data_IF_605728092518
#
_entry.id   IF_605728092518
#
_cell.length_a   1.000
_cell.length_b   1.000
_cell.length_c   1.000
_cell.angle_alpha   90.00
_cell.angle_beta   90.00
_cell.angle_gamma   90.00
#
_symmetry.space_group_name_H-M   'P 1'
#
loop_
_entity.id
_entity.type
_entity.pdbx_description
1 polymer ?
#
# COMPACT_ATOMS: atom_id res chain seq x y z
N UNK A 1 -0.15 -39.39 -12.82
CA UNK A 1 -0.73 -39.84 -12.45
C UNK A 1 -1.95 -39.37 -11.93
N UNK A 2 -3.38 -39.73 -12.64
CA UNK A 2 -4.63 -38.88 -12.42
C UNK A 2 -5.04 -38.50 -10.93
N UNK A 3 -5.61 -37.13 -10.44
CA UNK A 3 -6.50 -37.07 -9.26
C UNK A 3 -7.65 -37.65 -9.78
N UNK A 4 -7.71 -39.09 -9.11
CA UNK A 4 -9.19 -39.97 -9.25
C UNK A 4 -9.73 -39.34 -7.87
N UNK A 5 -10.35 -37.99 -7.95
CA UNK A 5 -11.68 -37.39 -7.56
C UNK A 5 -12.97 -37.46 -7.80
N UNK A 6 -14.51 -38.06 -7.16
CA UNK A 6 -14.96 -37.98 -8.02
C UNK A 6 -15.69 -36.76 -8.69
N UNK A 7 -16.55 -36.27 -9.66
CA UNK A 7 -17.57 -35.30 -9.85
C UNK A 7 -18.29 -34.80 -9.40
N UNK A 8 -18.40 -33.51 -8.94
CA UNK A 8 -19.89 -33.02 -8.26
C UNK A 8 -20.91 -33.78 -8.60
N UNK A 9 -21.88 -34.43 -7.23
CA UNK A 9 -23.21 -34.60 -8.24
C UNK A 9 -24.64 -33.71 -7.46
N UNK A 10 -25.07 -33.12 -8.60
CA UNK A 10 -26.15 -32.10 -7.84
C UNK A 10 -26.98 -32.71 -7.49
N UNK A 11 -27.36 -33.69 -7.49
CA UNK A 11 -28.81 -34.84 -6.98
C UNK A 11 -28.44 -34.56 -5.34
N UNK A 12 -27.16 -35.00 -4.52
CA UNK A 12 -26.85 -35.19 -3.34
C UNK A 12 -26.37 -33.66 -2.64
N UNK A 13 -26.62 -33.51 -1.41
CA UNK A 13 -25.86 -32.08 -0.61
C UNK A 13 -24.85 -32.51 -0.73
N UNK A 14 -23.74 -31.36 -0.55
CA UNK A 14 -22.18 -31.40 0.03
C UNK A 14 -22.54 -31.68 1.80
N UNK A 15 -21.15 -32.24 1.91
CA UNK A 15 -21.12 -32.47 3.72
C UNK A 15 -19.78 -32.21 4.06
N UNK A 16 -19.90 -31.45 5.08
CA UNK A 16 -18.67 -30.96 5.51
C UNK A 16 -18.57 -31.20 7.11
N UNK A 17 -16.72 -31.81 7.49
CA UNK A 17 -16.44 -32.56 8.46
C UNK A 17 -15.77 -31.94 9.12
N UNK A 18 -15.10 -31.49 8.72
CA UNK A 18 -13.90 -30.58 9.78
C UNK A 18 -12.75 -29.99 8.77
N UNK A 19 -12.43 -28.80 9.34
CA UNK A 19 -10.91 -28.21 8.45
C UNK A 19 -10.00 -28.49 9.28
N UNK A 20 -8.69 -27.60 9.24
CA UNK A 20 -7.69 -28.02 9.80
C UNK A 20 -6.38 -27.09 9.04
N UNK A 21 -5.64 -25.83 9.60
CA UNK A 21 -5.31 -25.84 11.30
C UNK A 21 -7.09 -24.97 11.69
N UNK A 22 -7.02 -24.83 11.67
CA UNK A 22 -8.46 -24.40 12.86
C UNK A 22 -8.62 -22.55 13.04
N UNK A 23 -7.04 -22.31 13.18
CA UNK A 23 -6.70 -21.04 13.25
C UNK A 23 -5.14 -20.31 12.33
N UNK A 24 -5.01 -19.13 12.47
CA UNK A 24 -3.57 -18.68 11.85
C UNK A 24 -4.24 -17.10 10.76
N UNK A 25 -2.84 -17.05 10.05
CA UNK A 25 -3.07 -15.90 9.76
C UNK A 25 -3.73 -15.86 7.88
N UNK A 26 -3.29 -14.54 7.54
CA UNK A 26 -3.14 -14.26 6.04
C UNK A 26 -2.37 -15.37 5.39
N UNK A 27 -2.82 -16.07 4.33
CA UNK A 27 -2.23 -17.66 3.04
C UNK A 27 -1.29 -18.18 4.34
N UNK A 28 -2.50 -18.99 5.50
CA UNK A 28 -2.40 -20.17 6.05
C UNK A 28 -3.22 -20.92 4.98
N UNK A 29 -2.19 -21.82 4.96
CA UNK A 29 -3.15 -23.56 3.91
C UNK A 29 -3.86 -24.22 5.00
N UNK A 30 -4.97 -23.95 4.51
CA UNK A 30 -6.46 -24.76 5.46
C UNK A 30 -6.82 -25.82 4.64
N UNK A 31 -7.32 -27.10 5.13
CA UNK A 31 -7.60 -28.52 4.16
C UNK A 31 -9.04 -28.55 5.17
N UNK A 32 -9.99 -28.53 3.78
CA UNK A 32 -11.62 -28.70 4.43
C UNK A 32 -11.96 -30.14 3.90
N UNK A 33 -12.30 -30.66 4.64
CA UNK A 33 -12.61 -31.92 4.26
C UNK A 33 -14.31 -32.33 4.45
N UNK A 34 -14.93 -33.14 3.74
CA UNK A 34 -16.43 -33.38 3.15
C UNK A 34 -16.56 -34.31 2.45
N UNK A 35 -17.35 -34.12 1.84
CA UNK A 35 -17.91 -35.12 0.86
C UNK A 35 -19.00 -34.15 -0.39
N UNK A 36 -18.57 -34.73 -1.82
CA UNK A 36 -19.65 -34.23 -2.88
C UNK A 36 -18.86 -32.89 -2.98
N UNK A 37 -17.79 -32.58 -3.34
CA UNK A 37 -16.97 -31.02 -3.38
C UNK A 37 -16.73 -30.92 -4.95
N UNK A 38 -16.54 -32.11 -5.49
CA UNK A 38 -16.04 -32.12 -6.75
C UNK A 38 -14.88 -32.18 -6.47
N UNK A 39 -14.08 -31.98 -8.16
CA UNK A 39 -13.06 -32.16 -8.32
C UNK A 39 -12.30 -30.20 -9.74
N UNK A 40 -13.99 -29.67 -10.03
CA UNK A 40 -14.13 -28.52 -10.80
C UNK A 40 -13.92 -27.47 -9.76
N UNK A 41 -12.39 -26.99 -10.22
CA UNK A 41 -12.35 -25.79 -9.15
C UNK A 41 -13.43 -24.22 -9.71
N UNK A 42 -13.65 -24.47 -10.69
CA UNK A 42 -14.57 -23.11 -11.32
C UNK A 42 -16.10 -23.11 -10.55
N UNK A 43 -16.38 -24.33 -10.08
CA UNK A 43 -17.79 -24.98 -9.51
C UNK A 43 -17.85 -24.32 -7.76
N UNK A 44 -16.14 -23.99 -7.50
CA UNK A 44 -16.19 -24.17 -6.03
C UNK A 44 -15.56 -22.76 -5.06
N UNK A 45 -16.55 -22.43 -4.32
CA UNK A 45 -16.05 -20.94 -3.58
C UNK A 45 -15.96 -21.28 -1.98
N UNK A 46 -14.94 -20.53 -1.53
CA UNK A 46 -14.92 -20.88 0.01
C UNK A 46 -14.97 -19.58 0.76
N UNK A 47 -15.37 -18.95 1.54
CA UNK A 47 -15.35 -17.59 1.78
C UNK A 47 -15.23 -17.85 3.53
N UNK A 48 -14.51 -16.74 3.73
CA UNK A 48 -14.25 -16.92 5.04
C UNK A 48 -14.89 -15.22 6.16
N UNK A 49 -16.14 -15.31 6.86
CA UNK A 49 -17.08 -14.75 6.43
C UNK A 49 -17.37 -13.89 5.01
N UNK A 50 -17.19 -12.69 4.63
CA UNK A 50 -17.87 -12.87 3.60
C UNK A 50 -16.40 -12.70 2.38
N UNK A 51 -15.27 -12.45 2.91
CA UNK A 51 -14.10 -12.36 2.30
C UNK A 51 -13.93 -14.06 1.15
N UNK A 52 -13.65 -14.13 -0.15
CA UNK A 52 -13.46 -15.13 -0.91
C UNK A 52 -12.37 -15.21 -0.55
N UNK A 53 -11.62 -16.52 -0.07
CA UNK A 53 -10.46 -17.46 -0.45
C UNK A 53 -9.91 -17.75 -1.81
N UNK A 54 -8.81 -18.40 -1.71
CA UNK A 54 -8.37 -18.93 -2.90
C UNK A 54 -8.09 -20.55 -2.79
N UNK A 55 -9.01 -21.13 -3.54
CA UNK A 55 -9.39 -22.60 -3.62
C UNK A 55 -8.30 -23.14 -4.91
N UNK A 56 -7.19 -23.93 -4.34
CA UNK A 56 -5.96 -24.03 -4.61
C UNK A 56 -6.13 -25.28 -5.56
N UNK A 57 -6.92 -26.43 -4.61
CA UNK A 57 -7.10 -28.28 -5.80
C UNK A 57 -8.38 -28.66 -4.61
N UNK A 58 -9.43 -29.24 -5.23
CA UNK A 58 -9.85 -30.01 -4.88
C UNK A 58 -10.07 -31.58 -5.36
N UNK A 59 -10.00 -32.40 -4.29
CA UNK A 59 -9.96 -34.14 -4.90
C UNK A 59 -11.39 -34.64 -4.34
N UNK A 60 -12.20 -34.20 -4.11
CA UNK A 60 -13.93 -34.55 -4.09
C UNK A 60 -14.49 -34.14 -2.80
N UNK A 61 -12.62 -34.78 -1.74
CA UNK A 61 -13.36 -35.02 -0.25
C UNK A 61 -12.60 -34.44 0.68
N UNK A 62 -11.77 -33.33 0.11
CA UNK A 62 -10.86 -32.33 0.36
C UNK A 62 -10.71 -31.20 -0.34
N UNK A 63 -10.72 -29.91 0.38
CA UNK A 63 -10.79 -28.57 -0.55
C UNK A 63 -9.25 -28.07 -0.04
N UNK A 64 -8.66 -27.34 -0.56
CA UNK A 64 -7.54 -26.91 -0.05
C UNK A 64 -7.57 -25.28 -0.49
N UNK A 65 -7.53 -24.60 0.33
CA UNK A 65 -7.81 -23.38 0.44
C UNK A 65 -6.59 -21.96 0.87
N UNK A 66 -6.51 -21.02 0.50
CA UNK A 66 -5.34 -20.64 0.88
C UNK A 66 -6.24 -19.03 2.23
N UNK A 67 -6.43 -18.77 3.20
CA UNK A 67 -6.93 -18.06 4.28
C UNK A 67 -6.60 -17.03 3.40
N UNK A 68 -7.79 -16.13 3.35
CA UNK A 68 -7.34 -14.49 2.76
C UNK A 68 -6.99 -13.36 4.40
N UNK A 69 -6.92 -12.06 3.69
CA UNK A 69 -6.37 -11.49 4.41
C UNK A 69 -7.48 -10.27 5.18
N UNK A 70 -7.63 -10.25 6.18
CA UNK A 70 -8.23 -9.70 7.34
C UNK A 70 -9.66 -9.98 7.31
N UNK A 71 -10.07 -11.12 7.08
CA UNK A 71 -11.63 -11.60 7.19
C UNK A 71 -12.63 -11.48 8.20
N UNK A 72 -11.79 -10.88 9.45
CA UNK A 72 -12.33 -10.54 10.66
C UNK A 72 -11.39 -11.70 11.86
N UNK A 73 -11.82 -11.40 12.86
CA UNK A 73 -11.32 -12.28 14.02
C UNK A 73 -11.62 -13.63 14.21
N UNK A 74 -13.11 -14.08 14.50
CA UNK A 74 -13.81 -15.22 14.11
C UNK A 74 -14.33 -15.51 12.92
N UNK A 75 -14.29 -16.16 12.36
CA UNK A 75 -14.57 -16.68 10.41
C UNK A 75 -15.46 -17.99 10.53
N UNK A 76 -16.53 -17.78 9.91
CA UNK A 76 -17.31 -18.48 9.43
C UNK A 76 -17.05 -19.55 8.09
N UNK A 77 -16.39 -20.28 7.84
CA UNK A 77 -16.51 -20.59 6.70
C UNK A 77 -17.50 -21.29 5.56
N UNK A 78 -17.64 -20.90 4.92
CA UNK A 78 -18.55 -21.63 3.56
C UNK A 78 -18.24 -22.09 2.76
N UNK A 79 -18.41 -23.17 2.27
CA UNK A 79 -18.53 -23.81 1.24
C UNK A 79 -19.65 -23.09 -0.10
N UNK A 80 -19.50 -23.49 -1.21
CA UNK A 80 -20.50 -23.44 -2.17
C UNK A 80 -20.00 -24.18 -3.34
N UNK A 81 -20.58 -25.19 -3.93
CA UNK A 81 -20.28 -26.27 -4.81
C UNK A 81 -21.51 -25.67 -5.77
N UNK A 82 -21.50 -25.70 -7.23
CA UNK A 82 -22.41 -25.52 -8.03
C UNK A 82 -23.61 -24.73 -7.36
N UNK A 83 -24.83 -25.33 -6.85
CA UNK A 83 -25.87 -25.02 -6.09
C UNK A 83 -25.82 -24.68 -4.85
N UNK A 84 -25.30 -25.91 -4.48
CA UNK A 84 -25.23 -26.20 -3.06
C UNK A 84 -24.25 -25.65 -1.96
N UNK A 85 -24.82 -24.76 -1.01
CA UNK A 85 -24.34 -24.14 0.25
C UNK A 85 -24.02 -24.61 1.49
N UNK A 86 -23.02 -24.28 2.32
CA UNK A 86 -22.84 -24.99 4.17
C UNK A 86 -21.64 -24.52 4.25
N UNK A 87 -22.06 -24.21 5.68
CA UNK A 87 -20.97 -23.54 6.60
C UNK A 87 -21.08 -24.29 8.00
N UNK A 88 -19.63 -24.66 8.05
CA UNK A 88 -19.05 -24.88 9.61
C UNK A 88 -19.89 -24.30 10.57
N UNK A 89 -20.52 -24.64 11.86
CA UNK A 89 -20.93 -24.52 13.13
C UNK A 89 -19.42 -23.94 13.90
N UNK A 90 -18.38 -24.36 13.42
CA UNK A 90 -17.07 -24.23 14.01
C UNK A 90 -16.50 -23.04 13.69
N UNK A 91 -15.85 -21.82 14.22
CA UNK A 91 -15.15 -20.96 13.70
C UNK A 91 -13.75 -21.03 13.30
N UNK A 92 -13.42 -20.46 12.16
CA UNK A 92 -11.80 -20.21 12.03
C UNK A 92 -11.08 -19.02 12.79
N UNK A 93 -9.97 -19.10 13.65
CA UNK A 93 -9.96 -18.40 14.68
C UNK A 93 -8.51 -17.58 13.77
N UNK A 94 -8.65 -16.71 13.29
CA UNK A 94 -7.87 -15.50 12.47
C UNK A 94 -6.92 -15.13 13.25
N UNK A 95 -5.84 -15.12 13.13
CA UNK A 95 -4.79 -14.13 13.74
C UNK A 95 -3.76 -13.25 13.29
N UNK A 96 -4.05 -11.91 13.57
CA UNK A 96 -3.21 -10.91 12.75
C UNK A 96 -1.69 -11.55 13.39
N UNK A 97 -0.81 -12.00 12.52
CA UNK A 97 0.73 -11.64 12.69
C UNK A 97 1.27 -10.22 12.58
N UNK A 98 2.26 -9.53 13.27
CA UNK A 98 2.43 -8.30 13.20
C UNK A 98 4.08 -8.66 13.47
N UNK A 99 4.62 -8.76 12.20
CA UNK A 99 6.29 -8.80 12.43
C UNK A 99 6.83 -7.50 11.64
N UNK A 100 8.21 -6.89 12.41
CA UNK A 100 8.87 -5.75 12.65
C UNK A 100 10.32 -6.32 12.15
N UNK A 101 10.64 -5.93 10.84
CA UNK A 101 12.22 -6.44 10.52
C UNK A 101 12.46 -5.63 9.88
N UNK A 102 14.34 -4.94 10.14
CA UNK A 102 14.83 -4.08 9.94
C UNK A 102 14.82 -4.56 8.01
N UNK A 103 14.62 -3.55 7.26
CA UNK A 103 14.43 -3.23 5.79
C UNK A 103 16.60 -3.15 5.55
N UNK A 104 16.49 -2.40 6.22
CA UNK A 104 17.85 -1.60 5.91
C UNK A 104 18.54 -0.26 6.48
N UNK A 105 19.93 -0.11 6.58
CA UNK A 105 20.00 0.94 7.34
C UNK A 105 20.67 0.12 8.98
N UNK A 106 21.78 1.28 9.66
CA UNK A 106 22.22 0.65 11.17
C UNK A 106 22.07 1.60 11.90
N UNK A 107 21.93 1.05 13.04
CA UNK A 107 22.07 2.33 14.00
C UNK A 107 23.57 3.17 14.53
N UNK A 108 23.40 4.82 14.28
CA UNK A 108 25.06 5.66 13.93
C UNK A 108 24.73 6.74 14.57
N UNK A 109 25.92 7.49 15.16
CA UNK A 109 26.16 8.41 15.72
C UNK A 109 26.16 9.80 14.36
N UNK A 110 26.79 9.19 13.66
CA UNK A 110 27.13 9.81 12.87
C UNK A 110 26.31 10.59 11.34
N UNK A 111 25.81 11.39 10.92
CA UNK A 111 24.88 11.51 9.65
C UNK A 111 25.26 11.50 8.23
N UNK A 112 25.73 10.17 8.03
CA UNK A 112 26.11 10.31 6.39
C UNK A 112 25.10 8.99 5.72
N UNK A 113 25.46 9.39 4.46
CA UNK A 113 23.94 8.97 3.68
C UNK A 113 25.51 7.47 2.64
N UNK A 114 25.31 6.79 2.44
CA UNK A 114 25.77 5.39 2.20
C UNK A 114 24.80 4.59 1.14
N UNK A 115 25.11 4.66 -0.78
CA UNK A 115 24.45 4.08 -1.78
C UNK A 115 24.92 2.63 -1.51
N UNK A 116 24.09 1.23 -2.04
CA UNK A 116 24.20 0.46 -1.77
C UNK A 116 23.43 -0.47 -1.91
N UNK A 117 23.71 -2.29 -1.49
CA UNK A 117 22.86 -3.23 -1.06
C UNK A 117 21.88 -2.46 0.08
N UNK A 118 20.75 -3.29 0.52
CA UNK A 118 20.39 -3.15 1.84
C UNK A 118 21.11 -3.59 3.01
N UNK A 119 22.52 -4.17 2.66
CA UNK A 119 22.49 -4.90 4.03
C UNK A 119 24.00 -3.50 4.51
N UNK A 120 24.74 -3.05 2.90
CA UNK A 120 25.42 -2.09 3.28
C UNK A 120 24.97 -0.71 3.26
N UNK A 121 24.09 -0.25 2.65
CA UNK A 121 23.49 1.42 2.83
C UNK A 121 23.21 1.71 3.93
N UNK A 122 23.62 3.29 4.40
CA UNK A 122 23.44 4.03 5.12
C UNK A 122 22.77 4.79 5.07
N UNK A 123 21.95 5.94 6.06
CA UNK A 123 20.96 6.78 5.97
C UNK A 123 21.63 7.82 7.12
N UNK A 124 21.03 9.48 6.68
CA UNK A 124 21.21 10.54 7.56
C UNK A 124 19.52 10.47 8.25
N UNK A 125 19.83 11.67 8.58
CA UNK A 125 18.72 11.91 9.76
C UNK A 125 17.14 11.23 8.91
N UNK A 126 16.61 10.43 9.18
CA UNK A 126 15.22 10.22 8.27
C UNK A 126 14.02 10.72 8.88
N UNK A 127 13.31 11.36 8.52
CA UNK A 127 12.01 12.06 8.48
C UNK A 127 11.01 11.27 8.19
N UNK A 128 10.69 11.37 6.85
CA UNK A 128 9.20 11.22 6.02
C UNK A 128 10.13 9.52 4.97
N UNK A 129 8.80 8.97 4.83
CA UNK A 129 8.24 8.28 4.07
C UNK A 129 7.44 8.20 3.25
N UNK A 130 7.18 7.61 1.74
CA UNK A 130 6.31 7.11 1.26
C UNK A 130 6.84 6.23 0.12
N UNK A 131 5.50 5.39 -0.53
CA UNK A 131 6.02 4.34 -1.04
C UNK A 131 4.83 3.88 -2.22
N UNK A 132 5.56 3.58 -3.52
CA UNK A 132 4.94 3.77 -4.70
C UNK A 132 4.39 2.53 -4.83
N UNK A 133 3.36 2.41 -6.53
CA UNK A 133 2.61 1.26 -6.93
C UNK A 133 4.00 -0.23 -6.99
N UNK A 134 4.77 0.04 -7.52
CA UNK A 134 6.36 -0.73 -7.51
C UNK A 134 6.93 -0.96 -6.56
N UNK A 135 6.58 -0.65 -5.23
CA UNK A 135 6.77 -1.10 -4.16
C UNK A 135 8.46 -0.41 -3.80
N UNK A 136 9.08 0.66 -4.52
CA UNK A 136 9.82 1.89 -4.25
C UNK A 136 9.84 2.26 -3.25
N UNK A 137 10.22 2.28 -1.86
CA UNK A 137 10.46 3.09 -0.75
C UNK A 137 11.05 4.48 -0.98
N UNK A 138 10.62 5.84 -0.80
CA UNK A 138 11.29 7.00 -0.60
C UNK A 138 11.66 7.77 0.34
N UNK A 139 12.58 7.62 0.90
CA UNK A 139 13.04 8.10 2.13
C UNK A 139 13.76 9.85 2.07
N UNK A 140 12.61 10.35 2.35
CA UNK A 140 13.42 12.00 2.99
C UNK A 140 14.20 12.03 4.17
N UNK A 141 15.80 12.54 4.03
CA UNK A 141 16.33 12.69 5.20
C UNK A 141 16.74 14.42 4.96
N UNK A 142 15.46 14.89 5.94
CA UNK A 142 15.11 16.25 6.28
C UNK A 142 16.24 17.37 6.41
N UNK A 143 16.82 16.66 8.07
CA UNK A 143 17.96 17.19 8.60
C UNK A 143 19.46 17.45 7.15
N UNK A 144 19.75 16.23 6.20
CA UNK A 144 20.51 15.69 5.56
C UNK A 144 20.58 16.38 3.81
N UNK A 145 19.02 17.05 3.92
CA UNK A 145 18.81 17.70 2.62
C UNK A 145 18.30 16.53 1.39
N UNK A 146 18.21 15.12 1.70
CA UNK A 146 18.54 14.37 0.58
C UNK A 146 17.06 13.61 0.32
N UNK A 147 17.15 13.15 -0.90
CA UNK A 147 15.60 11.81 -1.36
C UNK A 147 16.88 10.84 -1.51
N UNK A 148 16.08 9.94 -0.91
CA UNK A 148 16.49 8.22 -1.00
C UNK A 148 15.84 7.27 -1.45
N UNK A 149 15.93 6.75 -2.18
CA UNK A 149 15.39 5.34 -3.16
C UNK A 149 15.62 3.88 -2.00
N UNK A 150 14.79 3.22 -1.72
CA UNK A 150 14.98 1.97 -1.33
C UNK A 150 14.06 0.66 -2.12
N UNK A 151 14.45 -0.21 -3.23
CA UNK A 151 14.16 -1.17 -3.76
C UNK A 151 14.63 -2.39 -3.47
N UNK A 152 14.02 -3.55 -3.10
CA UNK A 152 14.27 -4.38 -1.92
C UNK A 152 14.16 -5.70 -3.21
N UNK A 153 13.70 -5.62 -4.04
CA UNK A 153 13.76 -6.28 -5.44
C UNK A 153 15.20 -6.35 -5.93
N UNK A 154 15.83 -5.08 -6.02
CA UNK A 154 16.54 -4.96 -6.59
C UNK A 154 18.09 -5.16 -5.47
N UNK A 155 17.18 -5.32 -4.09
CA UNK A 155 18.77 -5.47 -3.24
C UNK A 155 19.09 -3.78 -3.13
N UNK A 156 18.79 -2.82 -3.69
CA UNK A 156 19.64 -1.30 -3.57
C UNK A 156 19.06 -0.32 -3.11
N UNK A 157 19.98 0.50 -2.30
CA UNK A 157 19.68 2.19 -1.72
C UNK A 157 20.33 3.02 -2.79
N UNK A 158 19.45 3.74 -3.21
CA UNK A 158 19.75 5.03 -3.79
C UNK A 158 19.76 6.39 -3.69
N UNK A 159 20.60 7.08 -4.10
CA UNK A 159 20.35 9.00 -3.64
C UNK A 159 19.89 9.18 -4.63
N UNK A 160 18.50 9.98 -4.83
CA UNK A 160 17.68 10.15 -6.40
C UNK A 160 17.73 12.15 -6.42
N UNK A 161 18.41 12.41 -5.22
CA UNK A 161 18.74 14.11 -5.07
C UNK A 161 19.67 14.66 -3.73
N UNK A 162 20.37 15.44 -3.86
CA UNK A 162 20.95 16.20 -2.92
C UNK A 162 20.80 17.32 -2.71
N UNK A 163 20.82 18.40 -1.95
CA UNK A 163 21.22 19.86 -1.56
C UNK A 163 19.58 20.25 -2.06
N UNK A 164 18.46 19.14 -1.63
CA UNK A 164 17.32 19.55 -1.14
C UNK A 164 16.71 20.39 0.07
N UNK A 165 17.03 21.94 0.01
CA UNK A 165 16.54 22.78 1.08
C UNK A 165 15.45 22.51 1.49
N UNK A 166 15.25 22.23 2.68
CA UNK A 166 13.80 22.27 3.68
C UNK A 166 12.65 21.46 2.90
N UNK A 167 13.35 19.97 2.47
CA UNK A 167 12.52 18.89 1.78
C UNK A 167 11.46 18.57 3.49
N UNK A 168 9.76 18.73 2.56
CA UNK A 168 8.96 18.13 3.77
C UNK A 168 8.82 16.64 3.41
N UNK A 169 7.11 16.34 3.70
CA UNK A 169 6.82 14.94 3.55
C UNK A 169 6.55 14.28 1.46
N UNK A 170 7.38 13.48 1.10
CA UNK A 170 6.97 13.39 -0.02
C UNK A 170 5.84 12.59 -0.55
N UNK A 171 5.68 12.80 -1.49
CA UNK A 171 4.04 12.07 -1.61
C UNK A 171 4.17 11.10 -3.04
N UNK A 172 3.39 10.22 -3.02
CA UNK A 172 3.35 9.26 -4.55
C UNK A 172 1.87 9.42 -4.79
N UNK A 173 2.01 9.91 -6.35
CA UNK A 173 0.89 9.66 -7.46
C UNK A 173 -0.24 8.18 -7.32
N UNK A 174 -1.18 7.93 -6.85
CA UNK A 174 -1.92 7.12 -6.74
C UNK A 174 -1.80 5.70 -7.95
N UNK A 175 -1.20 6.25 -9.02
CA UNK A 175 -2.05 5.46 -10.67
C UNK A 175 -0.78 5.23 -11.13
N UNK A 176 0.53 6.07 -10.71
CA UNK A 176 1.61 6.31 -11.30
C UNK A 176 3.33 5.78 -10.67
N UNK A 177 4.31 6.42 -11.04
CA UNK A 177 5.04 6.65 -10.11
C UNK A 177 5.33 8.13 -9.45
N UNK A 178 5.42 9.01 -10.22
CA UNK A 178 5.42 10.74 -9.75
C UNK A 178 5.65 10.94 -8.34
N UNK A 179 6.51 11.17 -7.73
CA UNK A 179 6.99 11.26 -6.19
C UNK A 179 7.01 13.09 -6.40
N UNK A 180 6.10 13.71 -5.45
CA UNK A 180 5.98 15.24 -5.12
C UNK A 180 6.72 15.37 -4.07
N UNK A 181 7.62 16.30 -3.59
CA UNK A 181 8.09 16.98 -2.40
C UNK A 181 8.00 18.08 -2.48
N UNK A 182 6.97 18.51 -1.44
CA UNK A 182 7.38 20.02 -0.91
C UNK A 182 8.07 20.50 -0.03
N UNK A 183 8.51 21.48 -0.56
CA UNK A 183 9.69 22.24 0.44
C UNK A 183 9.10 23.41 1.27
N UNK A 184 9.77 23.35 2.05
CA UNK A 184 9.18 24.40 3.76
C UNK A 184 10.44 25.81 3.33
N UNK A 185 10.34 26.11 2.33
CA UNK A 185 11.17 27.28 1.84
C UNK A 185 10.22 28.64 1.65
N UNK A 186 10.84 29.52 2.18
CA UNK A 186 10.12 31.28 2.01
C UNK A 186 9.53 30.83 0.34
N UNK A 187 8.40 31.65 0.21
CA UNK A 187 7.36 31.49 -0.97
C UNK A 187 7.21 29.70 -1.66
N UNK A 188 7.45 28.65 -0.92
CA UNK A 188 7.30 27.39 -1.27
C UNK A 188 8.37 27.00 -2.52
N UNK A 189 8.12 25.95 -2.72
CA UNK A 189 8.61 24.93 -3.72
C UNK A 189 7.86 23.48 -3.97
N UNK A 190 8.02 22.85 -4.98
CA UNK A 190 7.36 21.42 -4.98
C UNK A 190 8.47 21.07 -5.94
N UNK A 191 8.95 19.84 -6.20
CA UNK A 191 9.62 18.95 -6.45
C UNK A 191 9.12 17.51 -7.26
N UNK A 192 9.35 17.29 -8.26
CA UNK A 192 8.51 16.15 -8.71
C UNK A 192 9.45 15.31 -9.34
N UNK A 193 9.76 13.95 -9.06
CA UNK A 193 10.15 12.65 -9.53
C UNK A 193 9.93 11.62 -9.73
N UNK A 194 10.42 10.62 -11.29
CA UNK A 194 9.39 9.80 -11.56
C UNK A 194 10.88 9.32 -12.67
N UNK A 195 9.96 7.62 -12.91
CA UNK A 195 11.06 7.05 -13.86
C UNK A 195 11.45 7.64 -15.35
N UNK A 196 10.43 8.03 -15.61
CA UNK A 196 10.51 8.55 -17.67
C UNK A 196 11.69 9.79 -17.61
N UNK A 197 12.26 10.47 -16.42
CA UNK A 197 13.16 11.52 -16.37
C UNK A 197 14.42 10.82 -15.50
N UNK A 198 14.61 9.62 -15.48
CA UNK A 198 15.48 8.55 -14.88
C UNK A 198 15.86 9.38 -13.07
N UNK A 199 14.72 9.72 -12.35
CA UNK A 199 14.33 10.26 -11.59
C UNK A 199 15.09 11.78 -11.01
N UNK A 200 15.37 12.25 -11.97
CA UNK A 200 16.10 13.44 -12.04
C UNK A 200 15.00 14.46 -11.46
N UNK A 201 15.34 15.71 -11.04
CA UNK A 201 14.91 16.78 -10.17
C UNK A 201 14.30 17.83 -10.67
N UNK A 202 13.20 17.43 -10.78
CA UNK A 202 12.35 19.02 -11.65
C UNK A 202 11.34 19.49 -10.70
N UNK A 203 11.33 20.72 -11.01
CA UNK A 203 10.17 21.86 -9.72
C UNK A 203 9.38 22.12 -10.81
N UNK A 204 7.97 21.91 -10.20
CA UNK A 204 6.88 21.96 -10.77
C UNK A 204 6.19 22.50 -9.96
N UNK A 205 6.19 23.92 -9.37
CA UNK A 205 5.82 25.35 -8.36
C UNK A 205 4.78 25.60 -9.29
N UNK A 206 3.62 26.21 -8.74
CA UNK A 206 2.81 26.71 -9.45
C UNK A 206 3.06 28.24 -9.75
N UNK A 207 2.64 28.56 -11.26
CA UNK A 207 2.62 30.06 -11.99
C UNK A 207 2.08 30.88 -11.80
N UNK A 208 0.74 30.49 -11.29
CA UNK A 208 -0.26 31.60 -11.12
C UNK A 208 -1.11 31.91 -9.74
N UNK A 209 -0.68 30.98 -8.81
CA UNK A 209 -0.78 31.43 -7.63
C UNK A 209 0.12 31.36 -6.55
N UNK A 210 0.97 32.77 -5.40
CA UNK A 210 1.51 32.24 -4.83
C UNK A 210 1.15 31.88 -3.63
N UNK A 211 1.73 30.93 -2.64
CA UNK A 211 1.66 30.22 -1.70
C UNK A 211 2.70 30.63 -0.30
N UNK A 212 2.75 30.35 0.38
CA UNK A 212 3.76 30.22 1.78
C UNK A 212 4.51 29.43 1.39
N UNK A 213 5.17 28.79 2.70
CA UNK A 213 6.17 27.40 2.56
C UNK A 213 5.15 26.34 2.30
N UNK A 214 5.92 25.36 1.86
CA UNK A 214 4.77 24.31 1.62
C UNK A 214 5.39 23.01 2.74
N UNK A 215 4.17 22.33 3.29
CA UNK A 215 3.94 21.76 4.16
C UNK A 215 3.78 20.38 3.75
N UNK A 216 2.80 20.10 2.63
CA UNK A 216 1.94 18.99 2.41
C UNK A 216 1.77 19.14 0.82
N UNK A 217 1.60 17.97 -0.25
CA UNK A 217 0.94 17.88 -1.17
C UNK A 217 0.63 16.38 -1.43
N UNK A 218 -0.48 16.53 -1.84
CA UNK A 218 -1.59 15.01 -2.00
C UNK A 218 -1.89 15.50 -3.46
N UNK A 219 -2.01 14.13 -4.47
CA UNK A 219 -2.27 13.86 -5.45
C UNK A 219 -4.34 13.06 -5.56
N UNK A 220 -4.94 13.95 -6.27
CA UNK A 220 -6.69 13.40 -6.25
C UNK A 220 -6.21 12.47 -6.94
N UNK A 221 -7.02 10.88 -6.71
CA UNK A 221 -6.92 10.38 -7.68
C UNK A 221 -8.17 10.45 -8.61
N UNK A 222 -8.85 11.14 -8.50
CA UNK A 222 -9.97 11.91 -9.59
C UNK A 222 -9.99 12.51 -10.62
N UNK A 223 -9.32 14.05 -9.93
CA UNK A 223 -8.91 15.25 -10.55
C UNK A 223 -7.55 15.25 -11.03
N UNK A 224 -6.76 14.05 -11.33
CA UNK A 224 -5.33 14.18 -11.05
C UNK A 224 -4.42 15.12 -10.74
N UNK A 225 -5.08 16.33 -9.78
CA UNK A 225 -4.54 17.22 -9.35
C UNK A 225 -3.69 17.25 -8.32
N UNK A 226 -2.52 17.83 -8.40
CA UNK A 226 -2.16 17.93 -7.14
C UNK A 226 -2.55 18.73 -5.97
N UNK A 227 -2.83 18.93 -4.56
CA UNK A 227 -3.03 20.01 -3.61
C UNK A 227 -1.75 19.94 -3.10
N UNK A 228 -1.28 21.36 -2.33
CA UNK A 228 -0.69 21.71 -1.85
C UNK A 228 -1.08 22.83 -0.94
N UNK A 229 -1.05 22.22 0.41
CA UNK A 229 -1.32 22.74 1.61
C UNK A 229 0.22 23.67 1.71
N UNK A 230 -0.02 25.00 2.35
CA UNK A 230 0.70 25.92 3.03
C UNK A 230 0.81 25.97 4.20
N UNK A 231 2.00 26.83 4.58
CA UNK A 231 1.97 26.88 6.27
C UNK A 231 1.02 27.84 7.03
N UNK A 232 0.58 29.51 6.42
CA UNK A 232 -0.46 30.05 6.09
C UNK A 232 -1.86 29.08 6.31
N UNK A 233 -2.20 28.10 5.83
CA UNK A 233 -3.51 27.72 5.91
C UNK A 233 -4.05 27.72 4.38
N UNK A 234 -3.51 28.38 3.43
CA UNK A 234 -3.58 28.12 1.91
C UNK A 234 -3.81 26.53 1.58
N UNK A 235 -4.74 26.88 0.38
CA UNK A 235 -5.06 25.38 0.24
C UNK A 235 -5.13 25.39 -1.57
N UNK A 236 -4.22 24.97 -2.20
CA UNK A 236 -4.37 25.14 -3.75
C UNK A 236 -3.96 23.90 -5.01
N UNK A 237 -5.04 23.75 -5.51
CA UNK A 237 -4.95 22.37 -6.48
C UNK A 237 -3.71 22.95 -7.82
N UNK A 238 -3.34 22.10 -8.53
CA UNK A 238 -2.27 22.37 -9.05
C UNK A 238 -2.55 21.24 -10.22
N UNK A 239 -2.34 21.93 -12.22
CA UNK A 239 -2.45 20.70 -12.94
C UNK A 239 -0.67 20.75 -12.95
N UNK A 240 0.26 19.22 -12.72
CA UNK A 240 1.49 19.48 -12.65
C UNK A 240 2.53 19.01 -13.81
N UNK A 241 1.13 19.24 -15.16
CA UNK A 241 1.81 19.63 -16.58
C UNK A 241 2.26 20.73 -16.89
N UNK A 242 0.78 21.69 -16.50
CA UNK A 242 0.59 22.92 -17.07
C UNK A 242 0.86 24.09 -16.71
N UNK A 243 1.12 23.32 -14.41
CA UNK A 243 1.51 24.43 -13.34
C UNK A 243 0.72 25.38 -12.95
N UNK A 244 -0.87 25.23 -13.78
CA UNK A 244 -1.46 26.10 -13.77
C UNK A 244 -2.54 25.69 -12.19
N UNK A 245 -2.90 26.75 -11.48
CA UNK A 245 -3.52 26.49 -10.14
C UNK A 245 -4.42 27.38 -9.84
N UNK A 246 -5.09 26.60 -9.01
CA UNK A 246 -6.58 27.34 -8.38
C UNK A 246 -6.69 27.12 -6.56
N UNK A 247 -7.05 28.99 -5.84
CA UNK A 247 -6.86 28.47 -4.70
C UNK A 247 -8.27 28.04 -4.35
N UNK A 248 -8.16 26.70 -3.39
CA UNK A 248 -9.11 25.89 -2.92
C UNK A 248 -9.89 26.74 -1.74
N UNK A 249 -8.81 27.18 -1.03
CA UNK A 249 -9.64 27.33 0.25
C UNK A 249 -8.27 28.57 0.80
N UNK A 250 -8.90 29.23 1.66
CA UNK A 250 -7.89 29.72 2.97
C UNK A 250 -8.04 29.16 4.39
N UNK A 251 -6.85 29.76 4.83
CA UNK A 251 -7.18 29.94 6.81
C UNK A 251 -7.30 28.36 7.38
N UNK A 252 -7.14 27.22 6.87
CA UNK A 252 -6.78 26.23 7.31
C UNK A 252 -5.88 25.84 8.17
N UNK A 253 -6.30 25.54 9.39
CA UNK A 253 -4.91 25.66 10.40
C UNK A 253 -4.77 26.99 10.84
N UNK A 254 -5.47 27.88 10.86
CA UNK A 254 -4.80 29.54 11.51
C UNK A 254 -4.26 28.96 12.51
N UNK A 255 -3.02 29.20 12.99
CA UNK A 255 -2.43 28.58 14.45
C UNK A 255 -1.56 27.68 13.78
N UNK A 256 -0.76 27.46 14.72
CA UNK A 256 0.37 26.68 14.82
C UNK A 256 0.27 25.19 14.64
N UNK A 257 0.18 24.73 13.04
CA UNK A 257 0.05 23.45 12.74
C UNK A 257 0.82 22.85 11.91
N UNK A 258 2.27 21.75 11.88
CA UNK A 258 2.76 21.61 11.54
C UNK A 258 2.10 20.52 11.21
N UNK A 259 1.32 19.91 11.91
CA UNK A 259 0.02 18.71 11.83
C UNK A 259 -1.11 18.46 11.06
N UNK A 260 -1.32 19.51 10.31
CA UNK A 260 -2.30 19.80 9.01
C UNK A 260 -1.80 19.13 7.85
N UNK A 261 -1.37 17.71 7.97
CA UNK A 261 -0.85 17.21 6.62
C UNK A 261 -2.48 16.45 5.17
N UNK A 262 -2.43 16.94 4.10
CA UNK A 262 -3.33 16.62 3.62
C UNK A 262 -2.81 15.33 2.32
N UNK A 263 -4.37 14.25 2.86
CA UNK A 263 -4.05 13.07 2.10
C UNK A 263 -5.24 12.72 1.25
N UNK A 264 -5.17 12.07 0.58
CA UNK A 264 -6.57 11.68 -0.36
C UNK A 264 -6.58 9.91 -0.33
N UNK A 265 -7.80 9.67 0.19
CA UNK A 265 -8.07 8.22 0.58
C UNK A 265 -8.20 7.51 -0.87
N UNK A 266 -7.21 6.61 -1.37
CA UNK A 266 -7.49 5.72 -2.38
C UNK A 266 -8.21 4.65 -2.50
N UNK A 267 -8.25 4.23 -0.85
CA UNK A 267 -9.60 2.67 -0.90
C UNK A 267 -10.68 2.78 -0.63
N UNK A 268 -11.37 4.28 -0.92
CA UNK A 268 -12.95 4.09 -0.46
C UNK A 268 -12.82 5.27 -1.91
N UNK A 269 -13.44 4.59 -3.16
CA UNK A 269 -13.70 5.54 -4.73
C UNK A 269 -15.47 6.09 -4.29
N UNK A 270 -16.20 5.88 -2.99
CA UNK A 270 -17.90 6.90 -2.96
C UNK A 270 -17.37 7.66 -2.15
#
# INVERSE_FOLDING_TARGET
GGTTGKPYDPNQPIKLTSFYPENGGMATKVIINGENFGTDLSQIKVFYNEKQAAVVRSIGTKIYVITPRQPGDNCTITVEVGKDKASFEQQFSYKTQVTVSTITGTPRTEVNAVDGTLAAAQFGLTHFVCVDREKNIFVCERSSYRLRQINEQQNMVTTLATNITAPFIPMVETEGQKVFLPLWVQGGNLLQFDPETQWAKKQVKPQNVTLDQYISAAVNPEDKLVYIKALNGNLAKMDPKSKEAELVTTGLDAGWTYDAICCFDSLDPD
#
